data_IF_395872003338
#
_entry.id   IF_395872003338
#
_cell.length_a   1.000
_cell.length_b   1.000
_cell.length_c   1.000
_cell.angle_alpha   90.00
_cell.angle_beta   90.00
_cell.angle_gamma   90.00
#
_symmetry.space_group_name_H-M   'P 1'
#
loop_
_entity.id
_entity.type
_entity.pdbx_description
1 polymer ?
#
# COMPACT_ATOMS: atom_id res chain seq x y z
N UNK A 1 2.30 8.81 12.52
CA UNK A 1 3.78 8.10 11.75
C UNK A 1 4.52 8.69 11.47
N UNK A 2 6.29 8.13 11.31
CA UNK A 2 7.12 9.22 10.82
C UNK A 2 7.14 9.12 9.45
N UNK A 3 7.66 10.62 9.15
CA UNK A 3 8.33 10.54 7.64
C UNK A 3 9.34 9.42 7.06
N UNK A 4 9.66 8.78 8.07
CA UNK A 4 10.37 7.69 7.29
C UNK A 4 9.85 6.66 6.88
N UNK A 5 8.33 6.09 7.52
CA UNK A 5 7.90 4.90 6.73
C UNK A 5 6.77 5.46 5.40
N UNK A 6 6.51 7.02 5.49
CA UNK A 6 6.01 7.48 4.10
C UNK A 6 7.32 7.49 2.94
N UNK A 7 8.49 7.83 3.31
CA UNK A 7 9.29 8.05 2.38
C UNK A 7 9.40 6.53 1.99
N UNK A 8 9.36 5.64 2.99
CA UNK A 8 10.02 4.05 2.42
C UNK A 8 8.82 3.48 1.61
N UNK A 9 7.56 3.56 1.77
CA UNK A 9 6.35 3.21 1.17
C UNK A 9 6.24 3.84 -0.39
N UNK A 10 6.64 5.02 -0.45
CA UNK A 10 6.65 5.64 -1.74
C UNK A 10 7.87 4.67 -2.42
N UNK A 11 9.11 4.41 -1.44
CA UNK A 11 10.00 3.83 -2.51
C UNK A 11 9.78 1.87 -2.81
N UNK A 12 8.86 1.44 -1.69
CA UNK A 12 8.52 0.23 -2.17
C UNK A 12 7.08 0.23 -3.54
N UNK A 13 6.33 1.13 -3.49
CA UNK A 13 5.45 1.28 -4.48
C UNK A 13 6.19 1.78 -5.99
N UNK A 14 7.18 2.51 -5.70
CA UNK A 14 8.01 2.82 -6.83
C UNK A 14 8.81 1.36 -7.83
N UNK A 15 8.91 0.95 -6.45
CA UNK A 15 9.63 -0.85 -7.28
C UNK A 15 8.70 -1.36 -7.89
N UNK A 16 7.38 -1.84 -7.14
CA UNK A 16 6.26 -2.55 -7.54
C UNK A 16 6.14 -2.16 -9.28
N UNK A 17 5.81 -0.49 -9.03
CA UNK A 17 5.65 -0.20 -10.13
C UNK A 17 6.61 -0.71 -11.37
N UNK A 18 7.83 -0.46 -11.05
CA UNK A 18 8.69 -0.88 -11.71
C UNK A 18 8.51 -2.48 -12.27
N UNK A 19 8.94 -3.12 -10.94
CA UNK A 19 8.64 -4.65 -11.39
C UNK A 19 7.37 -5.70 -11.80
N UNK A 20 6.09 -4.53 -12.18
CA UNK A 20 5.07 -4.99 -12.75
C UNK A 20 5.02 -4.18 -14.43
N UNK A 21 6.19 -3.04 -14.82
CA UNK A 21 6.09 -2.75 -15.86
C UNK A 21 7.01 -3.56 -17.18
N UNK A 22 7.56 -4.34 -16.13
CA UNK A 22 8.74 -5.31 -16.86
C UNK A 22 8.46 -6.69 -16.99
N UNK A 23 6.93 -6.81 -16.49
CA UNK A 23 6.04 -7.90 -16.63
C UNK A 23 5.52 -8.67 -17.89
N UNK A 24 5.41 -9.37 -18.66
CA UNK A 24 4.03 -9.94 -19.40
C UNK A 24 2.43 -9.71 -18.63
N UNK A 25 1.42 -9.69 -19.40
CA UNK A 25 -0.15 -9.58 -18.82
C UNK A 25 -0.17 -11.09 -17.86
N UNK A 26 0.36 -12.23 -18.58
CA UNK A 26 0.15 -13.69 -18.52
C UNK A 26 0.49 -13.76 -17.09
N UNK A 27 1.99 -13.25 -16.71
CA UNK A 27 2.59 -13.65 -15.27
C UNK A 27 1.96 -13.48 -14.18
N UNK A 28 0.86 -12.28 -13.84
CA UNK A 28 -0.25 -11.93 -12.72
C UNK A 28 -1.33 -12.45 -12.91
N UNK A 29 -1.93 -13.24 -13.94
CA UNK A 29 -3.14 -13.58 -14.28
C UNK A 29 -3.53 -14.61 -13.39
N UNK A 30 -4.84 -14.82 -12.55
CA UNK A 30 -4.59 -16.29 -12.52
C UNK A 30 -4.91 -17.59 -12.90
N UNK A 31 -4.78 -18.80 -12.67
CA UNK A 31 -4.82 -19.75 -13.60
C UNK A 31 -6.04 -20.12 -14.55
N UNK A 32 -6.19 -19.88 -15.55
CA UNK A 32 -7.36 -20.51 -16.22
C UNK A 32 -7.64 -18.81 -16.77
N UNK A 33 -7.38 -17.71 -16.70
CA UNK A 33 -8.18 -16.22 -16.76
C UNK A 33 -6.84 -15.96 -18.11
N UNK A 34 -7.75 -15.49 -19.03
CA UNK A 34 -7.08 -15.50 -20.33
C UNK A 34 -6.87 -13.33 -20.29
N UNK A 35 -5.98 -12.76 -20.87
CA UNK A 35 -5.34 -11.59 -21.23
C UNK A 35 -6.72 -10.78 -21.95
N UNK A 36 -7.51 -11.70 -22.87
CA UNK A 36 -9.07 -10.83 -23.62
C UNK A 36 -10.09 -11.21 -22.73
N UNK A 37 -10.08 -11.55 -21.61
CA UNK A 37 -11.46 -11.62 -20.49
C UNK A 37 -11.05 -9.95 -20.00
N UNK A 38 -12.51 -9.56 -19.75
CA UNK A 38 -12.39 -8.19 -19.33
C UNK A 38 -12.45 -8.44 -17.79
N UNK A 39 -12.40 -9.28 -17.22
CA UNK A 39 -12.01 -9.90 -15.98
C UNK A 39 -10.85 -9.83 -15.57
N UNK A 40 -9.74 -9.92 -16.91
CA UNK A 40 -8.33 -9.44 -16.46
C UNK A 40 -7.90 -8.26 -16.21
N UNK A 41 -8.53 -6.94 -16.48
CA UNK A 41 -8.25 -6.23 -15.78
C UNK A 41 -8.54 -5.99 -14.03
N UNK A 42 -9.06 -6.79 -13.87
CA UNK A 42 -9.01 -6.23 -11.93
C UNK A 42 -8.18 -6.84 -11.58
N UNK A 43 -7.19 -7.85 -12.19
CA UNK A 43 -5.33 -8.73 -11.77
C UNK A 43 -4.58 -7.38 -12.10
N UNK A 44 -4.74 -6.95 -12.56
CA UNK A 44 -3.42 -5.88 -13.25
C UNK A 44 -2.80 -5.35 -12.08
N UNK A 45 -1.90 -5.33 -11.95
CA UNK A 45 -0.68 -4.99 -10.93
C UNK A 45 -0.68 -3.13 -10.85
N UNK A 46 -0.89 -2.91 -11.72
CA UNK A 46 -0.67 -1.44 -12.13
C UNK A 46 -2.48 -1.00 -10.90
N UNK A 47 -3.60 -1.70 -11.43
CA UNK A 47 -4.69 -1.09 -10.47
C UNK A 47 -4.08 -0.94 -9.27
N UNK A 48 -3.62 -2.34 -8.28
CA UNK A 48 -3.18 -2.39 -6.87
C UNK A 48 -2.13 -1.40 -6.84
N UNK A 49 -1.30 -0.64 -7.52
CA UNK A 49 -0.50 0.17 -7.40
C UNK A 49 -0.75 1.47 -7.55
N UNK A 50 -1.63 1.98 -8.04
CA UNK A 50 -3.00 3.20 -8.18
C UNK A 50 -3.39 3.40 -6.41
N UNK A 51 -4.28 2.13 -6.62
CA UNK A 51 -4.80 2.29 -5.05
C UNK A 51 -3.74 2.85 -4.13
N UNK A 52 -3.12 2.09 -3.94
CA UNK A 52 -1.66 2.36 -2.72
C UNK A 52 -1.18 3.48 -2.84
N UNK A 53 -0.88 3.94 -4.66
CA UNK A 53 -0.66 5.78 -4.10
C UNK A 53 -1.34 6.79 -4.24
N UNK A 54 -2.57 6.11 -4.26
CA UNK A 54 -4.07 7.12 -4.10
C UNK A 54 -3.90 6.94 -2.54
N UNK A 55 -4.00 6.12 -1.58
CA UNK A 55 -3.91 6.31 -0.21
C UNK A 55 -2.96 6.52 0.57
N UNK A 56 -1.47 6.53 -0.36
CA UNK A 56 0.13 7.59 0.21
C UNK A 56 -0.63 9.11 -0.16
N UNK A 57 -1.00 9.33 -0.81
CA UNK A 57 -1.47 10.60 -1.43
C UNK A 57 -2.41 11.52 -0.46
N UNK A 58 -2.80 10.78 -0.19
CA UNK A 58 -4.55 11.11 0.68
C UNK A 58 -3.95 11.13 2.19
N UNK A 59 -2.35 10.96 2.49
CA UNK A 59 -2.33 10.59 3.96
C UNK A 59 -1.73 12.79 3.73
N UNK A 60 -1.88 12.75 5.11
CA UNK A 60 -1.20 13.77 6.30
C UNK A 60 -0.91 13.80 7.25
N UNK A 61 0.27 14.30 7.88
CA UNK A 61 1.26 14.22 8.75
C UNK A 61 -0.49 14.70 9.90
N UNK A 62 -0.60 13.53 10.42
CA UNK A 62 -1.83 13.56 11.97
C UNK A 62 -1.13 14.43 13.21
N UNK A 63 0.17 14.59 13.27
CA UNK A 63 0.49 15.80 14.42
C UNK A 63 0.19 17.05 13.76
N UNK A 64 -0.49 17.54 12.52
CA UNK A 64 -0.85 18.33 12.26
C UNK A 64 -2.72 18.73 11.65
N UNK A 65 -3.22 17.49 12.25
CA UNK A 65 -4.87 17.37 12.10
C UNK A 65 -4.90 17.77 13.54
N UNK A 66 -6.38 18.42 13.67
CA UNK A 66 -7.15 18.38 14.65
C UNK A 66 -7.64 17.22 15.06
N UNK A 67 -7.60 16.66 16.29
CA UNK A 67 -8.16 15.53 17.44
C UNK A 67 -9.40 15.05 16.69
N UNK A 68 -10.41 16.21 15.93
CA UNK A 68 -11.66 15.65 15.48
C UNK A 68 -11.37 14.84 13.96
N UNK A 69 -10.17 14.61 13.14
CA UNK A 69 -9.45 14.87 12.06
C UNK A 69 -9.50 13.35 12.00
N UNK A 70 -10.94 12.49 12.21
CA UNK A 70 -11.00 10.75 12.07
C UNK A 70 -10.49 10.42 11.00
N UNK A 71 -10.53 11.48 9.72
CA UNK A 71 -10.07 10.80 7.94
C UNK A 71 -8.23 10.53 8.35
N UNK A 72 -7.83 11.78 8.71
CA UNK A 72 -6.00 11.89 9.27
C UNK A 72 -5.56 10.57 9.59
N UNK A 73 -6.42 10.56 11.21
CA UNK A 73 -5.94 9.67 11.74
C UNK A 73 -6.14 7.46 10.93
N UNK A 74 -7.20 7.67 10.52
CA UNK A 74 -7.82 6.62 9.32
C UNK A 74 -6.66 6.19 8.57
N UNK A 75 -6.46 7.10 7.61
CA UNK A 75 -5.61 7.01 6.80
C UNK A 75 -4.33 6.70 7.44
N UNK A 76 -3.66 7.29 8.26
CA UNK A 76 -2.58 6.68 9.23
C UNK A 76 -2.53 5.14 9.45
N UNK A 77 -3.30 4.57 10.21
CA UNK A 77 -3.79 3.24 10.20
C UNK A 77 -3.62 2.27 9.01
N UNK A 78 -4.59 3.12 8.02
CA UNK A 78 -4.28 2.03 6.84
C UNK A 78 -3.24 1.84 6.36
N UNK A 79 -2.04 2.76 6.07
CA UNK A 79 -0.84 2.90 5.60
C UNK A 79 -0.44 1.87 6.40
N UNK A 80 0.01 2.21 8.08
CA UNK A 80 0.67 0.96 8.67
C UNK A 80 0.47 -0.50 8.33
N UNK A 81 -1.18 -0.62 7.85
CA UNK A 81 -1.78 -2.00 7.74
C UNK A 81 -1.19 -2.04 6.46
N UNK A 82 -0.93 -1.57 5.01
CA UNK A 82 -0.34 -1.65 4.32
C UNK A 82 0.96 -1.93 4.15
N UNK A 83 1.97 -1.36 4.85
CA UNK A 83 3.36 -1.73 4.87
C UNK A 83 3.46 -3.04 5.61
N UNK A 84 2.75 -3.50 6.90
CA UNK A 84 2.74 -4.27 7.46
C UNK A 84 2.19 -5.90 6.67
N UNK A 85 1.25 -5.54 5.64
CA UNK A 85 0.53 -6.39 4.98
C UNK A 85 0.88 -6.93 3.65
N UNK A 86 1.68 -5.99 3.07
CA UNK A 86 2.16 -5.93 1.82
C UNK A 86 3.80 -5.72 1.85
N UNK A 87 4.00 -5.36 2.41
CA UNK A 87 5.77 -5.23 2.17
C UNK A 87 6.57 -5.36 4.14
N UNK A 88 6.08 -6.21 4.68
CA UNK A 88 7.02 -6.77 6.38
C UNK A 88 8.10 -7.44 5.44
N UNK A 89 8.02 -8.34 4.32
CA UNK A 89 8.94 -9.17 3.99
C UNK A 89 9.89 -8.37 3.74
N UNK A 90 9.93 -7.02 3.36
CA UNK A 90 10.83 -6.56 1.92
C UNK A 90 12.02 -5.63 2.92
N UNK A 91 13.44 -5.57 2.95
CA UNK A 91 14.52 -4.70 3.50
C UNK A 91 13.60 -3.27 3.77
N UNK A 92 14.38 -2.99 5.25
CA UNK A 92 13.96 -1.76 5.48
C UNK A 92 12.44 -1.83 6.44
N UNK A 93 11.80 -2.59 5.97
CA UNK A 93 10.46 -2.42 7.29
C UNK A 93 10.64 -2.24 8.62
N UNK A 94 10.51 -1.84 9.59
CA UNK A 94 10.59 -1.83 10.62
C UNK A 94 9.64 -2.07 11.89
N UNK A 95 9.36 -3.28 12.93
CA UNK A 95 8.37 -3.53 13.33
C UNK A 95 7.20 -2.42 14.44
N UNK A 96 7.89 -1.21 14.69
CA UNK A 96 7.23 -0.13 15.46
C UNK A 96 6.51 0.36 14.05
N UNK A 97 6.46 -0.11 12.92
CA UNK A 97 5.22 0.92 11.79
C UNK A 97 4.16 -0.16 11.92
N UNK A 98 4.24 -1.18 12.28
CA UNK A 98 3.08 -1.84 12.54
C UNK A 98 1.74 -1.16 13.40
N UNK A 99 0.36 -1.74 12.73
CA UNK A 99 -0.70 -0.92 13.53
C UNK A 99 -0.24 -1.66 15.13
N UNK A 100 -0.55 -0.63 15.95
CA UNK A 100 -0.70 -1.25 17.59
C UNK A 100 -1.92 -2.32 17.47
N UNK A 101 -1.37 -3.30 18.13
CA UNK A 101 -2.10 -4.49 18.78
C UNK A 101 -3.31 -3.61 20.16
N UNK A 102 -4.08 -2.62 20.04
CA UNK A 102 -5.32 -1.97 20.40
C UNK A 102 -6.37 -3.18 20.65
N UNK A 103 -5.95 -4.18 21.62
CA UNK A 103 -6.48 -5.00 21.66
C UNK A 103 -7.60 -4.54 22.60
N UNK A 104 -8.79 -5.28 22.89
CA UNK A 104 -10.15 -4.43 23.41
C UNK A 104 -10.38 -4.46 25.11
N UNK A 105 -10.21 -2.79 24.93
CA UNK A 105 -10.07 -2.62 26.41
C UNK A 105 -11.08 -2.69 27.49
#
# INVERSE_FOLDING_TARGET
MTAELITWLHEQIDADEAAAADQPPLSWLPEGLSPDNPLAALYSPARTIAMRRDLLATWRDPEHADSQDHDSHSIDWSLRVLAATAYSDRPGYRAEWAPADDGPA
#
